data_IF_445543724734
#
_entry.id   IF_445543724734
#
_cell.length_a   1.000
_cell.length_b   1.000
_cell.length_c   1.000
_cell.angle_alpha   90.00
_cell.angle_beta   90.00
_cell.angle_gamma   90.00
#
_symmetry.space_group_name_H-M   'P 1'
#
loop_
_entity.id
_entity.type
_entity.pdbx_description
1 polymer ?
#
# COMPACT_ATOMS: atom_id res chain seq x y z
N UNK A 1 21.97 -21.49 -24.77
CA UNK A 1 20.64 -21.08 -24.97
C UNK A 1 19.86 -21.54 -24.93
N UNK A 2 19.40 -22.94 -24.45
CA UNK A 2 17.74 -23.39 -23.86
C UNK A 2 17.92 -23.25 -22.44
N UNK A 3 19.01 -23.31 -21.69
CA UNK A 3 19.04 -22.89 -20.12
C UNK A 3 18.86 -21.36 -19.86
N UNK A 4 19.03 -20.84 -20.47
CA UNK A 4 18.86 -19.09 -20.75
C UNK A 4 17.52 -18.63 -20.81
N UNK A 5 16.53 -19.30 -21.60
CA UNK A 5 15.37 -19.61 -22.30
C UNK A 5 14.91 -20.42 -21.31
N UNK A 6 15.35 -20.97 -20.46
CA UNK A 6 14.12 -21.73 -19.45
C UNK A 6 13.68 -20.47 -18.38
N UNK A 7 15.26 -19.97 -17.92
CA UNK A 7 15.25 -18.81 -16.72
C UNK A 7 14.28 -17.91 -17.33
N UNK A 8 14.39 -17.31 -18.17
CA UNK A 8 13.49 -16.34 -19.07
C UNK A 8 12.15 -16.71 -18.57
N UNK A 9 12.03 -18.01 -18.86
CA UNK A 9 10.76 -18.22 -19.33
C UNK A 9 9.80 -18.85 -17.96
N UNK A 10 10.80 -19.32 -16.64
CA UNK A 10 10.28 -19.48 -15.15
C UNK A 10 9.86 -17.95 -14.81
N UNK A 11 10.91 -17.05 -15.45
CA UNK A 11 10.68 -15.65 -14.60
C UNK A 11 9.66 -14.68 -15.13
N UNK A 12 9.44 -14.76 -16.86
CA UNK A 12 7.77 -14.69 -17.32
C UNK A 12 6.69 -15.09 -16.26
N UNK A 13 6.57 -16.50 -16.36
CA UNK A 13 5.82 -17.21 -15.87
C UNK A 13 5.53 -16.58 -14.40
N UNK A 14 6.61 -16.93 -13.07
CA UNK A 14 6.47 -16.27 -11.86
C UNK A 14 5.79 -14.67 -12.12
N UNK A 15 6.60 -13.70 -12.80
CA UNK A 15 5.75 -12.26 -13.59
C UNK A 15 4.49 -12.48 -13.60
N UNK A 16 3.67 -13.48 -14.32
CA UNK A 16 2.62 -13.55 -15.18
C UNK A 16 1.85 -13.79 -13.90
N UNK A 17 1.52 -14.79 -13.20
CA UNK A 17 1.20 -15.35 -12.19
C UNK A 17 1.21 -14.27 -11.00
N UNK A 18 2.44 -13.69 -10.62
CA UNK A 18 2.30 -12.48 -9.70
C UNK A 18 1.41 -11.55 -10.37
N UNK A 19 1.18 -10.79 -11.44
CA UNK A 19 0.07 -9.58 -11.91
C UNK A 19 -1.43 -10.54 -11.88
N UNK A 20 -1.35 -11.86 -12.24
CA UNK A 20 -2.78 -12.57 -12.20
C UNK A 20 -3.54 -12.15 -10.86
N UNK A 21 -2.68 -12.58 -9.65
CA UNK A 21 -2.99 -12.89 -8.19
C UNK A 21 -2.93 -11.34 -7.80
N UNK A 22 -2.20 -9.83 -8.13
CA UNK A 22 -3.07 -9.26 -7.76
C UNK A 22 -3.66 -8.62 -8.43
N UNK A 23 -4.29 -8.97 -9.62
CA UNK A 23 -5.76 -8.19 -10.06
C UNK A 23 -6.92 -9.09 -9.32
N UNK A 24 -7.08 -10.06 -8.71
CA UNK A 24 -8.03 -11.10 -8.03
C UNK A 24 -8.06 -10.26 -6.39
N UNK A 25 -6.79 -9.97 -5.95
CA UNK A 25 -6.89 -9.15 -5.04
C UNK A 25 -7.33 -8.31 -4.42
N UNK A 26 -6.96 -6.97 -5.94
CA UNK A 26 -7.61 -5.77 -6.07
C UNK A 26 -8.91 -5.55 -5.93
N UNK A 27 -9.24 -6.65 -7.66
CA UNK A 27 -10.82 -7.17 -7.46
C UNK A 27 -11.65 -7.06 -6.03
N UNK A 28 -10.88 -8.37 -5.19
CA UNK A 28 -11.59 -8.17 -4.14
C UNK A 28 -11.46 -7.42 -3.09
N UNK A 29 -10.40 -6.74 -3.31
CA UNK A 29 -10.25 -5.32 -2.33
C UNK A 29 -11.49 -4.47 -2.69
N UNK A 30 -11.53 -4.31 -4.14
CA UNK A 30 -12.73 -2.77 -4.32
C UNK A 30 -14.45 -3.40 -4.05
N UNK A 31 -14.27 -5.03 -4.40
CA UNK A 31 -15.66 -5.01 -3.96
C UNK A 31 -15.95 -5.02 -1.94
N UNK A 32 -14.91 -5.01 -1.59
CA UNK A 32 -14.89 -5.07 0.10
C UNK A 32 -15.19 -3.57 0.48
N UNK A 33 -14.34 -2.63 -0.69
CA UNK A 33 -14.52 -0.82 -0.05
C UNK A 33 -15.90 -0.46 -0.91
N UNK A 34 -16.55 -1.51 -1.70
CA UNK A 34 -17.61 -0.69 -2.30
C UNK A 34 -19.04 -0.86 -0.85
N UNK A 35 -18.82 -2.19 0.15
CA UNK A 35 -19.20 -2.27 1.33
C UNK A 35 -20.95 -3.18 0.94
N UNK A 36 -20.73 -4.01 -0.23
CA UNK A 36 -21.68 -4.75 -0.73
C UNK A 36 -22.55 -5.61 0.57
N UNK A 37 -21.08 -6.02 1.46
CA UNK A 37 -21.85 -6.99 2.74
C UNK A 37 -21.97 -6.24 3.82
N UNK A 38 -22.26 -4.48 3.65
CA UNK A 38 -22.70 -3.91 4.96
C UNK A 38 -24.56 -3.17 4.72
N UNK A 39 -25.44 -4.21 5.27
CA UNK A 39 -26.52 -4.34 4.95
C UNK A 39 -27.00 -3.07 6.16
N UNK A 40 -25.68 -2.28 6.44
CA UNK A 40 -26.52 -0.71 6.93
C UNK A 40 -26.06 0.41 5.58
N UNK A 41 -25.46 -0.34 4.35
CA UNK A 41 -25.06 0.64 3.60
C UNK A 41 -26.23 0.83 2.01
N UNK A 42 -27.08 0.01 2.48
CA UNK A 42 -28.19 0.14 1.55
C UNK A 42 -29.47 1.04 1.95
N UNK A 43 -29.12 1.03 3.32
CA UNK A 43 -29.88 1.60 4.19
C UNK A 43 -30.25 3.21 3.86
N UNK A 44 -28.87 3.83 3.23
CA UNK A 44 -28.48 5.31 3.69
C UNK A 44 -28.82 5.44 2.40
N UNK A 45 -29.78 5.24 1.53
CA UNK A 45 -30.62 5.73 -0.17
C UNK A 45 -31.67 5.65 0.10
N UNK A 46 -32.34 5.37 1.08
CA UNK A 46 -33.92 5.57 0.88
C UNK A 46 -34.69 6.68 0.46
N UNK A 47 -34.58 6.99 -0.53
CA UNK A 47 -35.63 8.17 -1.23
C UNK A 47 -36.88 7.77 -0.64
N UNK A 48 -37.73 7.74 -0.16
CA UNK A 48 -39.38 7.63 0.54
C UNK A 48 -39.87 8.91 -0.17
N UNK A 49 -40.32 8.96 -1.43
CA UNK A 49 -40.91 10.34 -2.24
C UNK A 49 -42.00 9.93 -1.27
N UNK A 50 -42.84 10.94 -0.56
CA UNK A 50 -43.56 11.26 0.16
C UNK A 50 -44.08 12.58 -0.31
N UNK A 51 -45.66 12.62 -0.70
CA UNK A 51 -46.11 13.47 -1.81
C UNK A 51 -46.75 14.94 -1.10
N UNK A 52 -45.52 15.23 -0.40
CA UNK A 52 -45.26 16.75 0.51
C UNK A 52 -43.87 17.05 0.48
N UNK A 53 -43.36 17.71 -0.79
CA UNK A 53 -42.87 18.62 -1.09
C UNK A 53 -41.58 19.45 0.19
N UNK A 54 -41.38 18.70 0.84
CA UNK A 54 -40.05 18.90 1.76
C UNK A 54 -39.13 17.96 2.08
N UNK A 55 -37.98 18.35 1.17
CA UNK A 55 -36.46 17.59 1.48
C UNK A 55 -35.79 17.56 3.13
N UNK A 56 -36.25 17.01 3.58
CA UNK A 56 -35.44 16.57 4.96
C UNK A 56 -34.43 15.69 4.56
N UNK A 57 -33.33 16.25 4.30
CA UNK A 57 -31.82 15.52 4.22
C UNK A 57 -31.26 15.84 5.69
N UNK A 58 -32.30 14.88 6.26
CA UNK A 58 -31.31 13.78 7.76
C UNK A 58 -29.75 13.95 7.71
N UNK A 59 -29.10 14.88 7.48
CA UNK A 59 -27.54 15.08 7.68
C UNK A 59 -27.22 14.55 9.08
N UNK A 60 -26.65 13.64 8.66
CA UNK A 60 -25.59 12.81 9.41
C UNK A 60 -25.57 13.17 11.01
N UNK A 61 -26.23 12.38 11.76
CA UNK A 61 -26.42 12.90 13.17
C UNK A 61 -25.10 11.74 14.03
N UNK A 62 -24.57 11.86 14.14
CA UNK A 62 -23.57 11.29 15.50
C UNK A 62 -21.95 12.49 15.56
N UNK A 63 -22.07 12.69 16.38
CA UNK A 63 -20.81 13.65 16.82
C UNK A 63 -19.57 12.54 17.49
N UNK A 64 -19.17 11.83 16.42
CA UNK A 64 -18.01 10.53 17.21
C UNK A 64 -17.12 11.27 17.57
N UNK A 65 -16.53 11.23 19.06
CA UNK A 65 -15.58 11.78 19.44
C UNK A 65 -14.40 11.37 18.63
N UNK A 66 -13.52 12.61 18.18
CA UNK A 66 -12.78 12.73 17.24
C UNK A 66 -10.92 12.50 18.60
N UNK A 67 -10.82 12.56 19.71
CA UNK A 67 -10.10 12.09 20.43
C UNK A 67 -9.54 10.88 20.54
N UNK A 68 -10.44 9.39 21.14
CA UNK A 68 -10.56 7.93 20.54
C UNK A 68 -9.56 7.63 19.48
N UNK A 69 -10.44 8.49 18.18
CA UNK A 69 -9.74 7.92 16.81
C UNK A 69 -8.51 8.46 16.90
N UNK A 70 -7.93 9.73 17.27
CA UNK A 70 -7.05 10.12 16.83
C UNK A 70 -5.98 9.51 18.02
N UNK A 71 -5.85 8.92 19.43
CA UNK A 71 -5.55 8.09 20.13
C UNK A 71 -4.97 6.98 19.42
N UNK A 72 -6.32 6.18 18.94
CA UNK A 72 -5.69 4.68 17.97
C UNK A 72 -5.09 4.75 17.09
N UNK A 73 -4.94 6.31 16.28
CA UNK A 73 -3.75 6.77 15.06
C UNK A 73 -2.98 6.70 15.61
N UNK A 74 -2.35 7.47 16.84
CA UNK A 74 -1.01 7.26 17.39
C UNK A 74 -0.52 5.91 17.99
N UNK A 75 -1.52 4.74 18.57
CA UNK A 75 -1.69 3.98 18.61
C UNK A 75 -1.05 2.65 17.48
N UNK A 76 -1.67 3.46 15.90
CA UNK A 76 -0.90 2.39 15.03
C UNK A 76 -0.04 3.07 14.70
N UNK A 77 0.85 4.11 14.96
CA UNK A 77 1.86 4.71 15.14
C UNK A 77 3.18 2.95 14.92
N UNK A 78 2.94 2.98 13.63
CA UNK A 78 4.14 1.85 12.49
C UNK A 78 5.48 2.99 12.71
N UNK A 79 6.03 3.74 13.74
CA UNK A 79 7.22 4.39 14.14
C UNK A 79 8.23 3.42 14.88
N UNK A 80 8.04 1.89 15.06
CA UNK A 80 8.82 1.41 16.07
C UNK A 80 9.41 0.56 14.79
N UNK A 81 7.96 -0.38 14.24
CA UNK A 81 8.53 -1.17 13.26
C UNK A 81 8.98 -0.59 12.00
N UNK A 82 7.93 -0.20 11.58
CA UNK A 82 8.18 0.41 10.19
C UNK A 82 9.28 1.26 10.17
N UNK A 83 10.10 1.96 11.14
CA UNK A 83 11.53 3.37 11.62
C UNK A 83 12.02 1.89 11.53
N UNK A 84 12.57 0.79 12.30
CA UNK A 84 13.38 0.20 12.57
C UNK A 84 13.80 -1.12 11.00
N UNK A 85 12.33 -1.02 10.57
CA UNK A 85 13.08 -1.61 9.18
C UNK A 85 13.62 -0.65 7.92
N UNK A 86 13.01 0.63 8.11
CA UNK A 86 13.34 1.59 7.51
C UNK A 86 15.00 2.04 7.94
N UNK A 87 15.42 1.98 8.98
CA UNK A 87 16.71 2.32 9.83
C UNK A 87 17.59 0.30 9.07
N UNK A 88 17.23 -0.61 9.20
CA UNK A 88 18.13 -1.17 8.81
C UNK A 88 18.19 -1.43 6.87
N UNK A 89 17.04 -0.95 6.26
CA UNK A 89 17.47 -0.33 4.55
C UNK A 89 18.03 0.76 4.59
N UNK A 90 18.31 1.85 5.21
CA UNK A 90 18.79 2.93 5.17
C UNK A 90 20.52 2.51 5.35
N UNK A 91 20.61 1.82 6.37
CA UNK A 91 21.98 1.49 6.41
C UNK A 91 22.50 0.42 5.44
N UNK A 92 21.58 -0.42 5.06
CA UNK A 92 22.04 -1.21 4.23
C UNK A 92 22.35 -0.16 2.41
N UNK A 93 21.62 0.51 2.14
CA UNK A 93 21.91 1.52 1.00
C UNK A 93 22.71 2.25 1.02
N UNK A 94 22.94 2.94 2.28
CA UNK A 94 24.07 3.64 3.15
C UNK A 94 25.73 2.92 2.34
N UNK A 95 25.63 1.74 3.17
CA UNK A 95 27.18 1.05 3.29
C UNK A 95 27.08 0.46 1.23
N UNK A 96 26.18 0.07 0.46
CA UNK A 96 26.99 -0.22 -0.84
C UNK A 96 27.16 0.99 -1.80
N UNK A 97 26.69 2.16 -1.61
CA UNK A 97 26.67 3.43 -1.92
C UNK A 97 28.16 3.82 -1.44
N UNK A 98 28.64 3.74 -0.43
CA UNK A 98 29.90 3.72 0.82
C UNK A 98 30.78 3.09 -0.51
N UNK A 99 30.57 2.05 -0.57
CA UNK A 99 31.42 0.83 -0.78
C UNK A 99 31.51 0.98 -2.48
N UNK A 100 30.90 1.21 -3.27
CA UNK A 100 30.80 2.03 -4.72
C UNK A 100 31.52 2.97 -4.91
N UNK A 101 31.57 4.20 -4.23
CA UNK A 101 32.42 5.03 -4.13
C UNK A 101 33.99 4.54 -3.52
N UNK A 102 33.95 4.47 -2.45
CA UNK A 102 35.55 4.11 -2.29
C UNK A 102 35.93 3.04 -3.23
N UNK A 103 35.16 2.35 -3.49
CA UNK A 103 35.90 1.15 -4.87
C UNK A 103 36.11 2.00 -5.99
N UNK A 104 35.16 3.19 -6.97
CA UNK A 104 35.69 3.81 -8.03
C UNK A 104 37.15 4.88 -7.18
N UNK A 105 36.84 5.03 -6.16
CA UNK A 105 38.16 5.93 -6.16
C UNK A 105 39.95 5.13 -6.02
N UNK A 106 39.37 4.05 -4.86
CA UNK A 106 40.43 3.06 -5.44
C UNK A 106 40.79 3.09 -6.87
N UNK A 107 39.90 2.75 -7.71
CA UNK A 107 40.51 2.55 -9.50
C UNK A 107 41.33 3.62 -9.74
N UNK A 108 40.54 4.75 -9.66
CA UNK A 108 41.09 6.30 -10.21
C UNK A 108 42.46 6.40 -9.46
N UNK A 109 42.87 5.81 -9.01
CA UNK A 109 44.26 6.63 -7.30
C UNK A 109 45.15 5.15 -8.23
N UNK A 110 44.31 3.71 -8.30
CA UNK A 110 45.83 2.77 -8.96
C UNK A 110 45.71 3.00 -10.60
N UNK A 111 45.04 4.05 -11.33
CA UNK A 111 45.01 4.64 -12.37
C UNK A 111 46.48 5.75 -12.77
N UNK A 112 46.59 6.47 -11.51
CA UNK A 112 47.28 7.79 -11.87
C UNK A 112 48.54 7.49 -10.96
N UNK A 113 48.58 6.48 -9.86
CA UNK A 113 49.99 6.14 -10.00
C UNK A 113 50.37 5.05 -10.94
#
# INVERSE_FOLDING_TARGET
MIKFMLKCFVLCSVLLFGVLFGMQQANHGLVKMKGYEDPKLSSAFEVKNDASGELEASVLGNTHNLEEKQQKLEDMEAFNFFSQLGKTFASFASAVITGLISFLAGMVESLFQ
#
